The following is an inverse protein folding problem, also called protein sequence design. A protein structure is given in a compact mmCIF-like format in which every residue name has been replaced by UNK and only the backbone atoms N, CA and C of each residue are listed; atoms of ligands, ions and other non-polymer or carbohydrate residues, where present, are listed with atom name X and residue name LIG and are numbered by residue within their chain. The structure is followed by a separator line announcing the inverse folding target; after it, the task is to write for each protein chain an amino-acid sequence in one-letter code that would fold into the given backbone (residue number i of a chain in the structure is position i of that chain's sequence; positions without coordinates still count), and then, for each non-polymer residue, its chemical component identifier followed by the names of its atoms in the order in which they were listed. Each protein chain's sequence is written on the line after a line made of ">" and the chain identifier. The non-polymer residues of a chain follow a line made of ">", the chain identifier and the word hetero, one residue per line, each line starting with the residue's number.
data_IF_622734608651
#
_entry.id   IF_622734608651
#
_cell.length_a   1.000
_cell.length_b   1.000
_cell.length_c   1.000
_cell.angle_alpha   90.00
_cell.angle_beta   90.00
_cell.angle_gamma   90.00
#
_symmetry.space_group_name_H-M   'P 1'
#
loop_
_entity.id
_entity.type
_entity.pdbx_description
1 polymer ?
#
# COMPACT_ATOMS: atom_id res chain seq x y z
N UNK A 1 -15.54 5.86 -21.74
CA UNK A 1 -15.25 6.98 -20.95
C UNK A 1 -15.34 7.44 -19.96
N UNK A 2 -16.56 7.80 -19.57
CA UNK A 2 -17.15 8.68 -18.58
C UNK A 2 -16.80 7.44 -17.48
N UNK A 3 -17.10 6.35 -17.00
CA UNK A 3 -16.58 5.02 -16.49
C UNK A 3 -15.79 5.54 -15.44
N UNK A 4 -14.69 5.58 -16.14
CA UNK A 4 -13.15 6.12 -15.75
C UNK A 4 -13.42 7.41 -14.59
N UNK A 5 -13.48 8.31 -15.41
CA UNK A 5 -13.65 9.90 -14.63
C UNK A 5 -14.53 9.69 -13.03
N UNK A 6 -15.35 8.62 -12.82
CA UNK A 6 -16.29 8.94 -11.43
C UNK A 6 -15.05 7.65 -10.42
N UNK A 7 -14.50 6.87 -10.76
CA UNK A 7 -13.31 6.09 -10.10
C UNK A 7 -12.43 6.90 -10.06
N UNK A 8 -11.61 7.30 -10.88
CA UNK A 8 -10.48 8.45 -10.56
C UNK A 8 -10.95 9.54 -9.38
N UNK A 9 -11.97 10.05 -10.00
CA UNK A 9 -12.38 11.01 -8.59
C UNK A 9 -12.72 10.66 -7.51
N UNK A 10 -13.24 9.06 -7.11
CA UNK A 10 -13.16 8.46 -5.83
C UNK A 10 -11.84 8.26 -5.17
N UNK A 11 -11.05 8.15 -6.27
CA UNK A 11 -9.58 7.42 -6.06
C UNK A 11 -8.85 8.88 -5.10
N UNK A 12 -9.08 9.63 -6.30
CA UNK A 12 -8.59 11.17 -6.13
C UNK A 12 -9.02 11.85 -4.71
N UNK A 13 -10.38 11.89 -4.43
CA UNK A 13 -11.07 12.17 -2.86
C UNK A 13 -10.16 11.23 -1.69
N UNK A 14 -10.40 10.08 -2.38
CA UNK A 14 -9.49 9.27 -1.17
C UNK A 14 -8.26 9.10 -0.72
N UNK A 15 -6.76 9.57 -1.98
CA UNK A 15 -5.67 9.48 -1.86
C UNK A 15 -5.29 11.03 -1.54
N UNK A 16 -5.78 12.00 -1.43
CA UNK A 16 -5.81 13.52 -1.71
C UNK A 16 -4.80 13.26 -3.03
N UNK A 17 -5.28 12.90 -4.08
CA UNK A 17 -4.27 13.38 -5.69
C UNK A 17 -4.02 14.53 -5.60
N UNK A 18 -2.58 14.98 -5.05
CA UNK A 18 -2.26 16.03 -5.21
C UNK A 18 -1.83 16.44 -6.70
N UNK A 19 -1.43 17.76 -7.25
CA UNK A 19 -0.88 17.85 -8.20
C UNK A 19 0.37 17.85 -8.34
N UNK A 20 1.12 17.72 -9.09
CA UNK A 20 2.45 17.53 -9.65
C UNK A 20 3.59 18.19 -8.95
N UNK A 21 2.97 19.52 -8.82
CA UNK A 21 3.37 20.73 -7.56
C UNK A 21 3.38 20.56 -6.62
N UNK A 22 2.20 19.66 -5.96
CA UNK A 22 2.33 19.44 -4.60
C UNK A 22 3.35 18.43 -3.93
N UNK A 23 3.17 17.15 -5.09
CA UNK A 23 3.99 16.27 -5.08
C UNK A 23 5.45 16.38 -4.99
N UNK A 24 6.13 17.58 -5.71
CA UNK A 24 7.12 17.70 -5.85
C UNK A 24 7.62 18.42 -4.48
N UNK A 25 6.51 19.35 -4.15
CA UNK A 25 6.61 20.34 -2.59
C UNK A 25 7.11 19.48 -1.42
N UNK A 26 6.66 18.01 -1.57
CA UNK A 26 6.39 17.18 -0.34
C UNK A 26 7.67 16.27 -0.35
N UNK A 27 7.80 15.72 -1.92
CA UNK A 27 9.19 15.32 -2.22
C UNK A 27 10.31 16.06 -2.22
N UNK A 28 10.42 17.24 -1.84
CA UNK A 28 11.83 18.22 -1.99
C UNK A 28 12.91 17.78 -0.81
N UNK A 29 12.10 17.59 0.61
CA UNK A 29 13.16 17.30 1.64
C UNK A 29 12.36 16.09 2.05
N UNK A 30 12.25 14.79 1.05
CA UNK A 30 12.27 13.53 0.89
C UNK A 30 13.85 13.05 0.45
N UNK A 31 14.03 11.99 1.31
CA UNK A 31 15.49 10.96 0.71
C UNK A 31 15.11 9.78 0.54
N UNK A 32 14.97 8.93 -0.54
CA UNK A 32 14.71 7.65 -0.70
C UNK A 32 15.59 6.60 0.32
N UNK A 33 15.00 6.10 1.28
CA UNK A 33 15.99 5.65 1.90
C UNK A 33 16.84 4.27 1.79
N UNK A 34 15.99 3.03 0.53
CA UNK A 34 16.63 2.69 -0.20
C UNK A 34 17.56 2.44 -1.28
N UNK A 35 18.10 1.79 -1.32
CA UNK A 35 19.51 1.86 -2.86
C UNK A 35 18.72 2.01 -3.72
N UNK A 36 19.38 2.49 -4.49
CA UNK A 36 18.66 2.65 -6.35
C UNK A 36 18.45 1.69 -6.97
N UNK A 37 17.25 1.18 -7.31
CA UNK A 37 17.40 0.35 -8.40
C UNK A 37 18.64 -0.43 -9.39
N UNK A 38 18.95 -1.57 -9.65
CA UNK A 38 19.58 -1.74 -10.51
C UNK A 38 19.12 -1.77 -11.87
N UNK A 39 19.89 -1.07 -12.75
CA UNK A 39 19.49 -1.43 -13.88
C UNK A 39 19.94 -2.85 -14.65
N UNK A 40 19.87 -3.87 -15.15
CA UNK A 40 20.47 -4.55 -15.79
C UNK A 40 20.20 -4.93 -17.37
N UNK A 41 20.81 -5.00 -17.90
CA UNK A 41 20.25 -4.81 -19.64
C UNK A 41 20.55 -6.96 -19.66
N UNK A 42 19.80 -7.15 -20.96
CA UNK A 42 19.20 -8.20 -21.00
C UNK A 42 18.93 -8.39 -22.28
N UNK A 43 19.55 -8.97 -23.50
CA UNK A 43 19.29 -8.87 -25.07
C UNK A 43 18.50 -7.30 -25.54
N UNK A 44 19.31 -6.54 -25.21
CA UNK A 44 18.88 -5.21 -25.68
C UNK A 44 17.75 -4.56 -24.47
N UNK A 45 17.30 -5.46 -23.85
CA UNK A 45 16.65 -4.51 -23.07
C UNK A 45 16.57 -4.20 -21.44
N UNK A 46 16.66 -2.91 -21.26
CA UNK A 46 16.93 -2.63 -19.53
C UNK A 46 15.90 -3.21 -18.67
N UNK A 47 16.25 -3.68 -17.95
CA UNK A 47 15.63 -4.34 -16.60
C UNK A 47 15.59 -3.26 -15.61
N UNK A 48 14.63 -3.14 -14.95
CA UNK A 48 14.93 -2.07 -13.65
C UNK A 48 14.81 -2.93 -12.45
N UNK A 49 15.33 -3.41 -11.67
CA UNK A 49 15.66 -4.90 -10.37
C UNK A 49 15.44 -4.16 -9.32
N UNK A 50 14.34 -4.29 -8.50
CA UNK A 50 14.18 -4.01 -7.20
C UNK A 50 13.76 -5.61 -6.10
N UNK A 51 14.27 -6.56 -6.95
CA UNK A 51 14.57 -7.61 -6.29
C UNK A 51 15.55 -8.03 -4.72
N UNK A 52 15.94 -6.79 -4.64
CA UNK A 52 16.79 -6.95 -3.79
C UNK A 52 15.84 -6.22 -2.16
N UNK A 53 15.00 -5.68 -2.69
CA UNK A 53 13.57 -5.40 -1.37
C UNK A 53 12.90 -6.80 -1.33
N UNK A 54 11.72 -6.25 -0.10
CA UNK A 54 10.20 -6.69 -0.29
C UNK A 54 9.58 -6.96 -1.20
N UNK A 55 9.20 -5.47 -2.15
CA UNK A 55 8.94 -5.07 -3.15
C UNK A 55 8.92 -3.76 -3.28
N UNK A 56 9.04 -3.38 -4.23
CA UNK A 56 9.13 -1.83 -5.13
C UNK A 56 8.16 -0.95 -4.47
N UNK A 57 7.07 -1.24 -3.72
CA UNK A 57 5.90 -0.47 -3.16
C UNK A 57 6.95 0.17 -1.84
N UNK A 58 7.61 -0.72 -1.35
CA UNK A 58 8.73 -0.01 -0.07
C UNK A 58 8.54 1.82 -0.19
N UNK A 59 9.19 2.05 -1.51
CA UNK A 59 9.24 3.53 -1.84
C UNK A 59 8.16 4.31 -1.92
N UNK A 60 7.28 3.88 -2.89
CA UNK A 60 6.02 4.64 -2.13
C UNK A 60 5.29 4.46 -0.66
N UNK A 61 5.43 3.50 -0.37
CA UNK A 61 5.12 3.91 1.11
C UNK A 61 5.98 4.48 2.29
N UNK A 62 6.94 4.29 2.31
CA UNK A 62 7.99 5.04 2.67
C UNK A 62 7.67 6.54 2.85
N UNK A 63 7.32 7.25 1.75
CA UNK A 63 6.78 8.93 1.44
C UNK A 63 5.72 8.82 2.50
N UNK A 64 4.61 8.07 2.00
CA UNK A 64 3.18 8.02 1.99
C UNK A 64 3.45 7.97 3.80
N UNK A 65 3.67 6.97 4.09
CA UNK A 65 3.91 7.36 5.66
C UNK A 65 4.78 7.88 6.66
N UNK A 66 6.30 8.18 6.38
CA UNK A 66 6.51 9.27 6.74
C UNK A 66 6.05 10.93 6.85
N UNK A 67 4.47 10.59 5.97
CA UNK A 67 3.95 12.28 5.67
C UNK A 67 2.45 12.09 6.63
N UNK A 68 1.99 10.70 7.05
CA UNK A 68 0.96 10.41 7.64
C UNK A 68 1.00 10.50 9.01
N UNK A 69 0.19 11.04 9.90
CA UNK A 69 0.01 11.55 11.20
C UNK A 69 -0.98 10.52 11.82
N UNK A 70 -1.54 9.98 11.76
CA UNK A 70 -2.32 8.40 11.99
C UNK A 70 -1.39 7.46 12.32
N UNK A 71 -1.30 6.95 13.61
CA UNK A 71 -1.05 5.66 13.75
C UNK A 71 -1.24 4.18 13.27
N UNK A 72 -2.19 4.38 12.81
CA UNK A 72 -2.78 3.04 11.75
C UNK A 72 -3.27 3.23 10.88
N UNK A 73 -2.51 2.51 9.87
CA UNK A 73 -2.23 2.18 8.37
C UNK A 73 -3.31 1.14 8.38
N UNK A 74 -4.21 0.61 7.04
CA UNK A 74 -5.13 0.35 6.78
C UNK A 74 -5.23 -0.05 5.19
N UNK A 75 -4.85 -1.42 5.04
CA UNK A 75 -5.09 -1.85 3.49
C UNK A 75 -5.86 -3.04 3.13
N UNK A 76 -5.80 -3.30 1.81
CA UNK A 76 -6.67 -4.14 1.61
C UNK A 76 -5.83 -4.97 0.78
N UNK A 77 -5.43 -6.26 1.68
CA UNK A 77 -4.39 -7.43 1.02
C UNK A 77 -5.24 -8.34 0.41
N UNK A 78 -5.06 -8.58 -1.23
CA UNK A 78 -5.36 -9.42 -1.61
C UNK A 78 -5.05 -10.42 -1.27
N UNK A 79 -5.61 -11.61 -1.80
CA UNK A 79 -4.44 -13.09 -1.72
C UNK A 79 -3.00 -13.34 -2.35
N UNK A 80 -2.79 -12.41 -3.54
CA UNK A 80 -1.67 -12.57 -3.80
C UNK A 80 -1.24 -11.13 -3.51
N UNK A 81 0.27 -10.60 -3.89
CA UNK A 81 0.94 -9.52 -4.06
C UNK A 81 1.92 -8.95 -3.05
N UNK A 82 2.64 -8.15 -3.35
CA UNK A 82 3.46 -7.56 -2.54
C UNK A 82 3.33 -6.87 -1.73
N UNK A 83 2.36 -5.92 -1.75
CA UNK A 83 1.79 -4.25 -1.64
C UNK A 83 1.73 -4.41 0.40
N UNK A 84 1.41 -5.24 0.88
CA UNK A 84 0.65 -5.43 2.19
C UNK A 84 2.60 -5.62 2.81
N UNK A 85 3.02 -6.93 2.54
CA UNK A 85 4.36 -6.90 2.78
C UNK A 85 5.13 -5.64 3.04
N UNK A 86 5.25 -5.06 1.61
CA UNK A 86 6.10 -3.33 2.05
C UNK A 86 5.73 -2.79 2.62
N UNK A 87 4.54 -2.32 2.93
CA UNK A 87 3.63 -1.45 3.57
C UNK A 87 4.00 -1.93 4.95
N UNK A 88 3.98 -3.32 5.56
CA UNK A 88 4.48 -3.90 7.12
C UNK A 88 6.23 -3.35 7.47
N UNK A 89 6.63 -3.80 6.34
CA UNK A 89 7.99 -3.53 6.44
C UNK A 89 8.33 -1.72 6.69
N UNK A 90 7.77 -0.92 5.81
CA UNK A 90 8.13 0.56 5.86
C UNK A 90 7.48 0.98 7.27
N UNK A 91 6.07 0.21 7.87
CA UNK A 91 5.44 0.48 8.79
C UNK A 91 6.41 0.53 10.30
N UNK A 92 7.10 -0.98 10.25
CA UNK A 92 8.00 -0.67 11.03
C UNK A 92 8.73 0.68 11.54
N UNK A 93 9.64 1.28 10.58
CA UNK A 93 10.26 2.12 10.32
C UNK A 93 9.60 3.45 11.63
N UNK A 94 8.33 3.20 10.76
CA UNK A 94 7.64 4.55 11.47
C UNK A 94 6.82 4.49 13.08
N UNK A 95 6.66 3.32 13.13
CA UNK A 95 6.62 2.68 14.33
C UNK A 95 4.77 2.28 14.33
N UNK A 96 4.62 2.59 13.35
CA UNK A 96 2.83 2.29 12.88
C UNK A 96 2.07 0.84 12.82
N UNK A 97 1.10 0.92 13.25
CA UNK A 97 0.23 -0.60 13.40
C UNK A 97 -0.10 -0.39 11.92
N UNK A 98 -0.47 -2.06 11.71
CA UNK A 98 -0.62 -2.11 10.61
C UNK A 98 -2.31 -2.96 10.16
N UNK A 99 -3.34 -2.49 10.04
CA UNK A 99 -5.02 -3.56 10.12
C UNK A 99 -4.85 -3.95 8.38
N UNK A 100 -5.04 -5.21 7.72
CA UNK A 100 -5.27 -5.36 6.77
C UNK A 100 -6.54 -6.49 6.50
N UNK A 101 -6.93 -5.62 5.74
CA UNK A 101 -8.63 -6.31 4.97
C UNK A 101 -7.87 -7.67 4.50
N UNK A 102 -8.48 -8.20 4.58
CA UNK A 102 -8.26 -9.43 3.42
C UNK A 102 -9.66 -10.41 2.87
N UNK A 103 -9.76 -11.03 1.95
CA UNK A 103 -10.84 -11.99 1.64
C UNK A 103 -10.73 -13.04 1.92
N UNK A 104 -11.66 -13.30 3.17
CA UNK A 104 -12.00 -14.63 3.55
C UNK A 104 -11.84 -16.09 2.59
N UNK A 105 -11.06 -16.73 3.01
CA UNK A 105 -10.98 -18.37 1.98
C UNK A 105 -10.39 -19.40 3.07
N UNK A 106 -10.65 -20.74 2.45
CA UNK A 106 -10.51 -21.85 3.12
C UNK A 106 -9.27 -22.00 3.56
N UNK A 107 -8.33 -21.92 3.01
CA UNK A 107 -7.02 -21.42 2.95
C UNK A 107 -6.43 -20.12 2.74
N UNK A 108 -6.04 -19.68 4.11
CA UNK A 108 -5.13 -18.72 3.68
C UNK A 108 -3.93 -18.24 2.93
N UNK A 109 -3.26 -17.58 1.90
CA UNK A 109 -2.24 -17.25 0.70
C UNK A 109 -0.84 -17.24 1.67
N UNK A 110 0.22 -17.62 1.24
CA UNK A 110 1.07 -17.32 1.19
C UNK A 110 1.35 -15.88 1.88
N UNK A 111 1.38 -15.07 1.11
CA UNK A 111 1.54 -13.75 0.92
C UNK A 111 0.57 -12.71 2.00
N UNK A 112 -0.93 -13.77 2.21
CA UNK A 112 -1.45 -13.05 3.65
C UNK A 112 -0.61 -13.66 4.80
N UNK A 113 -0.06 -14.97 5.12
CA UNK A 113 0.20 -15.31 6.02
C UNK A 113 1.95 -14.73 6.44
N UNK A 114 2.58 -13.88 5.16
CA UNK A 114 3.74 -13.54 5.53
C UNK A 114 3.16 -11.97 6.07
N UNK A 115 2.49 -11.58 5.52
CA UNK A 115 1.54 -10.55 6.47
C UNK A 115 1.28 -10.58 8.18
N UNK A 116 0.47 -11.78 7.95
CA UNK A 116 0.36 -11.83 9.68
C UNK A 116 1.28 -12.34 10.79
N UNK A 117 2.40 -12.44 9.92
CA UNK A 117 3.98 -12.88 10.45
C UNK A 117 4.90 -11.81 10.89
N UNK A 118 4.89 -10.88 9.89
CA UNK A 118 5.11 -9.59 9.95
C UNK A 118 4.38 -8.59 10.94
N UNK A 119 3.42 -9.05 11.85
CA UNK A 119 2.36 -8.41 12.25
C UNK A 119 1.29 -7.68 12.54
N UNK A 120 1.30 -8.13 11.50
CA UNK A 120 -0.21 -6.85 10.12
C UNK A 120 -1.15 -7.67 11.16
N UNK A 121 -2.50 -6.96 11.99
CA UNK A 121 -3.91 -7.02 12.26
C UNK A 121 -4.57 -8.08 10.89
N UNK A 122 -5.06 -8.83 11.12
CA UNK A 122 -5.75 -9.66 10.07
C UNK A 122 -7.67 -8.92 10.57
N UNK A 123 -8.17 -8.91 9.50
CA UNK A 123 -9.58 -8.65 9.37
C UNK A 123 -9.79 -9.31 8.17
N UNK A 124 -10.40 -10.56 8.04
CA UNK A 124 -11.36 -11.43 6.95
C UNK A 124 -12.65 -11.14 7.39
N UNK A 125 -13.15 -10.62 5.71
CA UNK A 125 -14.34 -10.86 5.10
C UNK A 125 -14.84 -11.67 4.34
N UNK A 126 -15.90 -12.55 4.42
CA UNK A 126 -16.66 -12.90 3.31
C UNK A 126 -17.12 -12.35 1.31
N UNK A 127 -16.10 -11.37 1.69
CA UNK A 127 -16.38 -10.55 0.36
C UNK A 127 -15.30 -10.87 -0.11
N UNK A 128 -15.77 -11.25 -1.78
CA UNK A 128 -15.21 -11.81 -2.91
C UNK A 128 -14.40 -10.25 -3.81
N UNK A 129 -15.35 -9.22 -3.96
CA UNK A 129 -14.84 -8.73 -4.77
C UNK A 129 -14.02 -7.06 -4.14
N UNK A 130 -13.74 -6.93 -4.48
CA UNK A 130 -12.23 -5.97 -4.29
C UNK A 130 -12.78 -4.17 -3.77
N UNK A 131 -13.71 -3.99 -4.84
CA UNK A 131 -14.21 -2.55 -4.57
C UNK A 131 -14.94 -3.03 -2.82
N UNK A 132 -15.85 -3.73 -2.63
CA UNK A 132 -16.57 -4.03 -1.46
C UNK A 132 -15.17 -4.22 -0.31
N UNK A 133 -14.27 -4.70 -0.33
CA UNK A 133 -13.64 -4.84 0.59
C UNK A 133 -12.64 -3.45 0.74
N UNK A 134 -12.34 -2.70 -0.16
CA UNK A 134 -11.77 -1.06 -0.01
C UNK A 134 -13.04 -0.15 0.50
N UNK A 135 -14.00 -0.43 0.18
CA UNK A 135 -15.62 0.41 1.15
C UNK A 135 -15.42 0.08 2.31
N UNK A 136 -15.14 -1.57 2.84
CA UNK A 136 -15.55 -2.16 3.96
C UNK A 136 -14.38 -1.12 5.06
N UNK A 137 -13.20 -1.30 4.23
CA UNK A 137 -11.41 -1.01 5.05
C UNK A 137 -11.31 0.40 5.09
N UNK A 138 -11.85 1.22 3.91
CA UNK A 138 -12.10 2.84 4.87
C UNK A 138 -13.36 3.46 5.57
N UNK A 139 -14.85 2.62 5.36
CA UNK A 139 -15.62 3.11 6.30
C UNK A 139 -14.78 2.58 8.01
N UNK A 140 -13.59 1.85 7.89
CA UNK A 140 -13.33 1.37 8.89
C UNK A 140 -12.48 2.12 9.56
N UNK A 141 -11.51 2.59 8.68
CA UNK A 141 -10.25 3.49 9.05
C UNK A 141 -10.94 5.09 9.11
N UNK A 142 -11.64 5.59 8.93
CA UNK A 142 -12.73 6.74 8.96
C UNK A 142 -12.86 6.75 10.54
N UNK A 143 -13.26 5.57 10.40
CA UNK A 143 -14.31 5.08 12.18
C UNK A 143 -13.40 5.05 12.95
N UNK A 144 -12.30 4.81 12.72
CA UNK A 144 -10.93 4.39 14.41
C UNK A 144 -9.81 5.41 13.82
N UNK A 145 -10.31 6.55 12.91
CA UNK A 145 -9.19 7.65 12.88
C UNK A 145 -7.97 6.97 12.03
N UNK A 146 -8.04 6.07 11.69
CA UNK A 146 -6.67 5.65 10.85
C UNK A 146 -6.61 6.22 9.14
N UNK A 147 -5.48 5.45 8.62
CA UNK A 147 -5.11 5.79 7.29
C UNK A 147 -5.60 4.91 6.59
N UNK A 148 -6.38 5.17 5.31
CA UNK A 148 -6.78 3.99 4.38
C UNK A 148 -5.92 4.33 3.51
N UNK A 149 -5.22 3.21 3.07
CA UNK A 149 -4.16 3.05 1.63
C UNK A 149 -4.62 2.65 0.88
N UNK A 150 -5.25 2.94 -0.31
CA UNK A 150 -6.46 2.73 -1.76
C UNK A 150 -5.52 1.28 -2.20
#
# INVERSE_FOLDING_TARGET
>A
MAHNKHVLDGINKDLQLRSREEWLAITKNWEDPYSLPIVAEHDGVKVVRDDHMVGSKCRFADLLLASTEQDTIVYVQPRFGLAGPSILEVAKRYDKRVVLFMPSSKKISHHQAVCIERGAKPKFMRIAAMPNLNSAAKKWAEKNNACFVP
#
